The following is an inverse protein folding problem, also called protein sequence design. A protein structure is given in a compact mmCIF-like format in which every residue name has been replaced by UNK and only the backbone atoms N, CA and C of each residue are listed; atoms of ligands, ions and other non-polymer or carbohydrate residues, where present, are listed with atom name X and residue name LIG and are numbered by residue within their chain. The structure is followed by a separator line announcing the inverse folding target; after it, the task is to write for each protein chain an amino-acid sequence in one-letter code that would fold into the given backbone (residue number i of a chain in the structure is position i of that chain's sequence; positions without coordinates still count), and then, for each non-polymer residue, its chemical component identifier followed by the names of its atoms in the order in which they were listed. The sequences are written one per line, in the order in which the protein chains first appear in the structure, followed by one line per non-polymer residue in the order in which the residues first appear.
data_IF_707233241292
#
_entry.id   IF_707233241292
#
_cell.length_a   1.000
_cell.length_b   1.000
_cell.length_c   1.000
_cell.angle_alpha   90.00
_cell.angle_beta   90.00
_cell.angle_gamma   90.00
#
_symmetry.space_group_name_H-M   'P 1'
#
loop_
_entity.id
_entity.type
_entity.pdbx_description
1 polymer ?
#
# COMPACT_ATOMS: atom_id res chain seq x y z
N UNK A 1 -26.74 -28.45 -26.65
CA UNK A 1 -28.00 -28.05 -26.45
C UNK A 1 -27.86 -28.75 -24.88
N UNK A 2 -27.44 -29.96 -24.21
CA UNK A 2 -27.44 -30.65 -23.47
C UNK A 2 -26.85 -29.81 -21.66
N UNK A 3 -25.54 -29.30 -22.30
CA UNK A 3 -24.70 -28.51 -21.32
C UNK A 3 -24.98 -27.15 -20.52
N UNK A 4 -25.35 -26.22 -21.36
CA UNK A 4 -25.64 -24.88 -21.06
C UNK A 4 -26.90 -25.40 -19.92
N UNK A 5 -27.91 -25.81 -20.64
CA UNK A 5 -29.04 -26.25 -19.63
C UNK A 5 -28.89 -26.04 -17.98
N UNK A 6 -28.00 -27.22 -17.76
CA UNK A 6 -27.58 -27.57 -16.42
C UNK A 6 -26.73 -26.32 -16.05
N UNK A 7 -25.20 -25.85 -16.83
CA UNK A 7 -24.68 -24.88 -16.15
C UNK A 7 -25.74 -23.54 -15.53
N UNK A 8 -26.80 -23.26 -16.33
CA UNK A 8 -27.74 -21.69 -16.16
C UNK A 8 -28.40 -22.51 -15.08
N UNK A 9 -28.61 -24.15 -14.76
CA UNK A 9 -29.57 -24.18 -13.12
C UNK A 9 -28.92 -24.75 -12.35
N UNK A 10 -27.86 -25.33 -12.61
CA UNK A 10 -26.62 -25.40 -11.20
C UNK A 10 -25.74 -24.85 -11.21
N UNK A 11 -24.99 -24.21 -12.03
CA UNK A 11 -23.64 -23.24 -11.32
C UNK A 11 -23.74 -21.87 -11.86
N UNK A 12 -24.69 -21.22 -12.49
CA UNK A 12 -25.09 -19.50 -12.49
C UNK A 12 -24.93 -18.70 -11.11
N UNK A 13 -25.49 -19.47 -10.22
CA UNK A 13 -25.71 -18.72 -9.12
C UNK A 13 -24.63 -18.51 -8.48
N UNK A 14 -23.71 -19.06 -8.85
CA UNK A 14 -22.54 -18.69 -7.81
C UNK A 14 -21.39 -18.48 -8.54
N UNK A 15 -21.24 -19.16 -10.58
CA UNK A 15 -19.89 -18.51 -11.43
C UNK A 15 -20.44 -18.09 -12.49
N UNK A 16 -21.42 -16.79 -12.51
CA UNK A 16 -21.83 -16.08 -13.45
C UNK A 16 -21.44 -14.91 -13.24
N UNK A 17 -21.53 -13.85 -14.25
CA UNK A 17 -21.47 -12.28 -14.25
C UNK A 17 -22.58 -11.78 -13.17
N UNK A 18 -23.59 -12.63 -13.24
CA UNK A 18 -25.05 -11.70 -12.82
C UNK A 18 -25.11 -12.54 -11.25
N UNK A 19 -23.77 -13.15 -10.73
CA UNK A 19 -23.44 -13.90 -9.25
C UNK A 19 -23.57 -12.07 -8.24
N UNK A 20 -24.48 -12.41 -7.43
CA UNK A 20 -24.07 -10.73 -6.33
C UNK A 20 -22.52 -11.30 -5.59
N UNK A 21 -21.93 -12.45 -5.48
CA UNK A 21 -20.46 -12.92 -5.37
C UNK A 21 -19.99 -14.07 -6.38
N UNK A 22 -19.27 -13.99 -6.97
CA UNK A 22 -18.25 -15.07 -7.54
C UNK A 22 -17.50 -15.70 -7.07
N UNK A 23 -18.37 -17.35 -6.58
CA UNK A 23 -17.03 -17.74 -6.39
C UNK A 23 -16.21 -18.28 -6.80
N UNK A 24 -14.89 -18.08 -6.63
CA UNK A 24 -13.69 -18.88 -6.98
C UNK A 24 -12.96 -18.21 -8.01
N UNK A 25 -13.49 -16.86 -8.23
CA UNK A 25 -13.49 -16.10 -9.58
C UNK A 25 -13.95 -16.88 -10.99
N UNK A 26 -14.74 -17.86 -10.73
CA UNK A 26 -14.72 -18.72 -11.93
C UNK A 26 -16.31 -18.34 -13.03
N UNK A 27 -15.82 -18.14 -14.11
CA UNK A 27 -17.07 -17.89 -14.68
C UNK A 27 -17.45 -18.45 -15.83
N UNK A 28 -18.79 -19.32 -15.82
CA UNK A 28 -19.15 -20.70 -15.99
C UNK A 28 -20.12 -20.08 -17.56
N UNK A 29 -20.83 -18.90 -17.81
CA UNK A 29 -21.58 -18.02 -18.45
C UNK A 29 -20.90 -17.43 -19.36
N UNK A 30 -19.27 -17.98 -19.81
CA UNK A 30 -18.95 -17.39 -21.24
C UNK A 30 -17.72 -18.53 -21.60
N UNK A 31 -17.75 -19.05 -22.98
CA UNK A 31 -16.26 -19.73 -23.10
C UNK A 31 -14.89 -19.50 -22.72
N UNK A 32 -14.81 -18.33 -22.93
CA UNK A 32 -13.59 -17.29 -21.95
C UNK A 32 -13.48 -18.15 -21.05
N UNK A 33 -14.57 -17.76 -20.22
CA UNK A 33 -14.42 -17.85 -18.49
C UNK A 33 -14.20 -19.41 -18.59
N UNK A 34 -14.48 -20.44 -19.12
CA UNK A 34 -14.52 -22.01 -19.20
C UNK A 34 -12.94 -22.27 -19.49
N UNK A 35 -12.46 -21.61 -20.66
CA UNK A 35 -11.21 -21.51 -20.74
C UNK A 35 -9.93 -20.90 -19.59
N UNK A 36 -10.02 -19.76 -19.63
CA UNK A 36 -9.84 -19.10 -18.46
C UNK A 36 -9.95 -19.84 -16.98
N UNK A 37 -10.58 -20.22 -16.68
CA UNK A 37 -11.09 -21.05 -15.79
C UNK A 37 -10.92 -19.84 -14.11
N UNK A 38 -11.09 -20.10 -12.79
CA UNK A 38 -10.67 -19.22 -11.53
C UNK A 38 -9.85 -19.32 -11.02
N UNK A 39 -9.78 -19.23 -9.52
CA UNK A 39 -8.25 -18.99 -8.73
C UNK A 39 -7.63 -20.56 -8.70
N UNK A 40 -8.39 -21.71 -9.10
CA UNK A 40 -7.74 -23.01 -8.71
C UNK A 40 -7.26 -23.58 -10.58
N UNK A 41 -7.43 -22.10 -11.43
CA UNK A 41 -6.94 -22.54 -13.00
C UNK A 41 -7.91 -23.00 -13.75
N UNK A 42 -7.94 -23.38 -14.99
CA UNK A 42 -8.95 -23.65 -16.24
C UNK A 42 -9.57 -24.71 -16.06
N UNK A 43 -11.43 -24.78 -15.94
CA UNK A 43 -12.01 -25.50 -15.97
C UNK A 43 -11.87 -26.23 -16.33
N UNK A 44 -11.87 -26.38 -18.22
CA UNK A 44 -11.52 -26.84 -18.93
C UNK A 44 -10.43 -27.07 -19.57
N UNK A 45 -9.74 -28.44 -19.93
CA UNK A 45 -8.87 -28.34 -21.10
C UNK A 45 -9.35 -29.24 -22.39
N UNK A 46 -9.47 -28.49 -23.43
CA UNK A 46 -10.22 -28.67 -24.52
C UNK A 46 -9.67 -29.86 -24.95
N UNK A 47 -10.08 -30.94 -25.22
CA UNK A 47 -9.65 -32.61 -25.45
C UNK A 47 -9.50 -33.52 -24.52
N UNK A 48 -9.37 -32.69 -23.02
CA UNK A 48 -8.82 -34.03 -21.94
C UNK A 48 -9.65 -33.82 -21.28
N UNK A 49 -10.75 -34.31 -20.78
CA UNK A 49 -11.79 -34.41 -19.91
C UNK A 49 -10.99 -34.75 -18.41
N UNK A 50 -10.31 -35.09 -18.26
CA UNK A 50 -9.74 -36.44 -16.90
C UNK A 50 -8.67 -34.94 -16.96
N UNK A 51 -8.23 -33.76 -17.61
CA UNK A 51 -7.54 -33.30 -16.78
C UNK A 51 -8.31 -31.86 -16.64
N UNK A 52 -9.71 -31.87 -17.00
CA UNK A 52 -10.28 -30.68 -16.35
C UNK A 52 -11.16 -30.45 -15.19
N UNK A 53 -10.88 -29.35 -14.81
CA UNK A 53 -11.08 -29.27 -12.88
C UNK A 53 -12.28 -29.33 -12.96
N UNK A 54 -13.55 -28.78 -14.10
CA UNK A 54 -15.18 -28.94 -13.95
C UNK A 54 -15.35 -30.37 -13.62
N UNK A 55 -14.71 -31.38 -14.66
CA UNK A 55 -15.28 -32.83 -14.32
C UNK A 55 -14.70 -33.41 -12.91
N UNK A 56 -13.42 -33.42 -12.86
CA UNK A 56 -13.44 -33.62 -11.02
C UNK A 56 -14.18 -32.97 -10.04
N UNK A 57 -14.66 -32.23 -10.17
CA UNK A 57 -15.69 -31.45 -9.56
C UNK A 57 -17.09 -31.90 -9.63
N UNK A 58 -17.26 -32.02 -10.80
CA UNK A 58 -18.62 -32.65 -11.41
C UNK A 58 -18.51 -34.59 -10.12
N UNK A 59 -17.36 -35.00 -10.37
CA UNK A 59 -17.19 -36.61 -10.15
C UNK A 59 -17.42 -36.78 -8.07
N UNK A 60 -17.63 -35.17 -7.79
CA UNK A 60 -16.99 -35.06 -6.42
C UNK A 60 -15.19 -36.00 -5.73
N UNK A 61 -14.88 -35.97 -6.99
CA UNK A 61 -13.02 -36.20 -6.54
C UNK A 61 -12.13 -34.83 -5.47
N UNK A 62 -12.20 -33.63 -5.77
CA UNK A 62 -11.18 -33.38 -5.25
C UNK A 62 -12.03 -31.69 -4.71
N UNK A 63 -13.43 -31.25 -5.37
CA UNK A 63 -14.16 -30.47 -5.03
C UNK A 63 -15.41 -31.02 -5.35
N UNK A 64 -16.53 -30.69 -4.43
CA UNK A 64 -18.21 -30.88 -4.41
C UNK A 64 -18.68 -30.29 -5.26
N UNK A 65 -19.53 -29.97 -6.53
CA UNK A 65 -19.98 -29.47 -6.98
C UNK A 65 -20.94 -29.95 -7.86
N UNK A 66 -22.44 -29.77 -8.36
CA UNK A 66 -22.59 -28.43 -7.16
C UNK A 66 -22.82 -29.11 -5.65
N UNK A 67 -22.58 -28.00 -4.61
CA UNK A 67 -22.43 -28.45 -3.29
C UNK A 67 -23.69 -29.07 -2.65
N UNK A 68 -24.35 -29.25 -3.58
CA UNK A 68 -25.92 -29.54 -2.71
C UNK A 68 -26.56 -31.07 -2.97
N UNK A 69 -26.15 -31.10 -4.22
CA UNK A 69 -26.49 -32.71 -5.11
C UNK A 69 -25.72 -32.76 -5.60
N UNK A 70 -24.72 -34.29 -6.27
CA UNK A 70 -23.84 -34.38 -7.21
C UNK A 70 -24.93 -34.51 -8.06
N UNK A 71 -24.12 -34.69 -9.74
CA UNK A 71 -25.32 -35.06 -10.70
C UNK A 71 -25.31 -36.21 -11.13
N UNK A 72 -26.27 -36.76 -12.17
CA UNK A 72 -26.45 -38.25 -12.41
C UNK A 72 -25.18 -38.06 -13.29
N UNK A 73 -24.90 -39.36 -12.86
CA UNK A 73 -23.29 -39.98 -14.00
C UNK A 73 -23.51 -39.70 -15.43
N UNK A 74 -25.21 -40.04 -15.81
CA UNK A 74 -25.10 -39.93 -17.18
C UNK A 74 -25.13 -38.19 -18.03
N UNK A 75 -25.37 -37.29 -16.96
CA UNK A 75 -25.30 -35.64 -16.97
C UNK A 75 -23.55 -35.45 -16.95
N UNK A 76 -22.86 -36.04 -16.02
CA UNK A 76 -21.58 -35.88 -15.65
C UNK A 76 -20.84 -36.72 -17.17
N UNK A 77 -21.01 -37.78 -17.73
CA UNK A 77 -20.81 -38.08 -19.14
C UNK A 77 -20.65 -37.76 -20.13
N UNK A 78 -21.99 -36.62 -20.51
CA UNK A 78 -22.55 -35.38 -21.13
C UNK A 78 -21.43 -34.34 -21.48
N UNK A 79 -20.44 -34.19 -20.17
CA UNK A 79 -19.62 -33.24 -19.82
C UNK A 79 -18.53 -33.81 -20.40
N UNK A 80 -18.15 -34.98 -19.77
CA UNK A 80 -16.95 -35.46 -20.25
C UNK A 80 -16.72 -35.78 -22.12
N UNK A 81 -18.24 -36.15 -22.37
CA UNK A 81 -17.66 -36.46 -23.99
C UNK A 81 -17.75 -35.09 -24.78
N UNK A 82 -18.85 -33.59 -24.25
CA UNK A 82 -18.67 -32.73 -24.59
C UNK A 82 -16.99 -31.86 -24.51
N UNK A 83 -15.85 -32.08 -23.45
CA UNK A 83 -15.13 -31.60 -23.98
C UNK A 83 -13.85 -32.45 -24.51
N UNK A 84 -14.44 -33.86 -24.19
CA UNK A 84 -13.46 -34.46 -25.68
C UNK A 84 -13.85 -34.44 -27.16
N UNK A 85 -14.82 -34.18 -27.19
CA UNK A 85 -15.00 -33.55 -28.55
C UNK A 85 -14.97 -32.00 -29.07
N UNK A 86 -13.91 -31.62 -28.34
CA UNK A 86 -13.88 -30.18 -28.39
C UNK A 86 -13.90 -29.12 -28.13
N UNK A 87 -14.95 -29.24 -26.43
CA UNK A 87 -15.91 -28.27 -25.78
C UNK A 87 -16.51 -27.37 -26.84
N UNK A 88 -16.93 -27.45 -27.87
CA UNK A 88 -17.31 -26.26 -28.81
C UNK A 88 -18.64 -25.66 -27.91
N UNK A 89 -18.98 -24.30 -28.02
CA UNK A 89 -19.61 -23.43 -27.32
C UNK A 89 -19.48 -21.95 -28.36
N UNK A 90 -20.83 -22.23 -28.52
CA UNK A 90 -21.10 -20.64 -29.11
C UNK A 90 -21.50 -19.31 -28.31
N UNK A 91 -20.85 -19.20 -27.57
CA UNK A 91 -20.98 -18.01 -26.82
C UNK A 91 -19.29 -16.95 -27.02
N UNK A 92 -20.03 -16.23 -27.08
CA UNK A 92 -18.59 -15.17 -27.95
C UNK A 92 -17.93 -14.24 -26.87
N UNK A 93 -19.21 -13.97 -25.61
CA UNK A 93 -18.57 -12.89 -24.66
C UNK A 93 -17.14 -13.36 -23.95
N UNK A 94 -16.52 -11.69 -23.47
CA UNK A 94 -15.62 -12.06 -22.78
C UNK A 94 -16.09 -12.21 -20.98
N UNK A 95 -15.69 -12.88 -20.50
CA UNK A 95 -15.37 -13.05 -18.91
C UNK A 95 -15.62 -11.70 -18.51
N UNK A 96 -16.81 -11.22 -17.78
CA UNK A 96 -16.57 -10.01 -16.60
C UNK A 96 -16.16 -10.67 -15.28
N UNK A 97 -14.72 -10.67 -15.60
CA UNK A 97 -13.89 -10.89 -14.54
C UNK A 97 -12.73 -9.57 -14.34
N UNK A 98 -13.36 -9.40 -13.08
CA UNK A 98 -11.94 -8.18 -12.85
C UNK A 98 -10.44 -9.30 -13.65
N UNK A 99 -10.46 -7.89 -14.32
CA UNK A 99 -8.25 -7.75 -14.48
C UNK A 99 -7.86 -7.77 -13.85
N UNK A 100 -7.63 -8.79 -12.47
CA UNK A 100 -7.19 -8.79 -11.11
C UNK A 100 -5.52 -8.99 -11.78
N UNK A 101 -4.97 -8.07 -12.49
CA UNK A 101 -3.71 -7.80 -12.88
C UNK A 101 -4.21 -6.24 -12.64
N UNK A 102 -3.25 -5.90 -11.95
CA UNK A 102 -3.08 -4.12 -11.95
C UNK A 102 -2.46 -3.59 -13.22
N UNK A 103 -3.73 -2.82 -13.91
CA UNK A 103 -3.18 -2.56 -15.74
C UNK A 103 -2.59 -1.38 -15.34
N UNK A 104 -1.32 -1.46 -15.68
CA UNK A 104 0.53 -0.82 -15.78
C UNK A 104 -0.17 0.63 -16.19
N UNK A 105 -0.87 0.56 -17.46
CA UNK A 105 -0.83 1.63 -18.72
C UNK A 105 -1.83 2.61 -17.71
N UNK A 106 -2.63 1.81 -16.98
CA UNK A 106 -3.98 2.95 -16.19
C UNK A 106 -3.11 3.47 -15.37
N UNK A 107 -2.53 2.64 -14.46
CA UNK A 107 -2.18 3.00 -12.97
C UNK A 107 -1.06 4.33 -13.47
N UNK A 108 -0.28 3.98 -14.77
CA UNK A 108 1.03 5.00 -14.89
C UNK A 108 0.28 6.50 -15.27
N UNK A 109 -1.24 6.52 -15.67
CA UNK A 109 -1.52 7.64 -15.78
C UNK A 109 -2.64 8.23 -14.66
N UNK A 110 -2.41 7.60 -13.35
CA UNK A 110 -2.95 7.71 -11.97
C UNK A 110 -1.97 8.74 -11.18
N UNK A 111 -2.39 9.84 -11.30
CA UNK A 111 -1.57 10.50 -9.86
C UNK A 111 -1.48 9.78 -8.43
N UNK A 112 -0.28 9.89 -7.98
CA UNK A 112 1.27 10.39 -8.03
C UNK A 112 2.02 9.64 -8.89
N UNK A 113 1.71 8.58 -10.27
CA UNK A 113 2.94 8.04 -10.95
C UNK A 113 2.66 8.85 -12.31
N UNK A 114 2.34 9.86 -12.25
CA UNK A 114 2.37 11.13 -13.78
C UNK A 114 4.23 11.46 -13.25
N UNK A 115 5.00 11.63 -14.29
CA UNK A 115 5.83 12.45 -14.59
C UNK A 115 5.49 13.49 -13.58
N UNK A 116 6.39 13.93 -13.21
CA UNK A 116 6.82 15.66 -12.29
C UNK A 116 6.62 16.89 -13.40
N UNK A 117 5.91 17.31 -12.84
CA UNK A 117 5.55 18.26 -13.86
C UNK A 117 6.61 19.59 -13.72
N UNK A 118 7.01 19.82 -14.72
CA UNK A 118 8.17 20.94 -15.23
C UNK A 118 7.42 22.60 -15.15
N UNK A 119 6.48 22.45 -14.65
CA UNK A 119 5.65 23.82 -14.96
C UNK A 119 5.85 24.74 -13.59
N UNK A 120 6.54 26.10 -14.22
CA UNK A 120 6.52 27.73 -13.12
C UNK A 120 5.24 27.39 -12.20
N UNK A 121 6.39 27.66 -11.01
CA UNK A 121 5.35 27.80 -9.77
C UNK A 121 4.70 29.21 -10.37
N UNK A 122 2.91 29.45 -9.61
CA UNK A 122 1.94 30.87 -10.22
C UNK A 122 2.92 31.86 -9.61
N UNK A 123 2.89 32.80 -10.61
CA UNK A 123 3.31 34.34 -10.14
C UNK A 123 2.75 35.46 -9.41
N UNK A 124 3.19 35.68 -8.20
CA UNK A 124 3.10 36.61 -7.44
C UNK A 124 3.31 37.90 -7.36
N UNK A 125 2.37 38.67 -7.73
CA UNK A 125 1.98 40.43 -7.83
C UNK A 125 3.19 40.74 -6.26
N UNK A 126 4.00 41.60 -7.38
CA UNK A 126 4.96 42.63 -6.35
C UNK A 126 5.83 41.63 -5.11
N UNK A 127 5.99 40.23 -5.99
CA UNK A 127 7.38 39.78 -4.93
C UNK A 127 8.81 39.72 -5.72
N UNK A 128 8.98 40.46 -6.30
CA UNK A 128 10.27 40.52 -6.96
C UNK A 128 11.56 39.21 -6.31
N UNK A 129 10.45 37.97 -6.54
CA UNK A 129 11.09 37.18 -6.59
C UNK A 129 11.77 36.15 -4.99
N UNK A 130 10.94 37.11 -3.97
CA UNK A 130 11.07 36.86 -2.76
C UNK A 130 10.45 35.88 -1.60
N UNK A 131 9.06 35.49 -2.68
CA UNK A 131 8.54 34.11 -2.13
C UNK A 131 8.78 32.70 -2.16
N UNK A 132 9.03 32.16 -1.25
CA UNK A 132 9.28 30.91 -1.25
C UNK A 132 8.07 30.13 -2.30
N UNK A 133 8.73 28.61 -3.31
CA UNK A 133 8.38 28.37 -3.88
C UNK A 133 7.12 27.96 -3.54
N UNK A 134 6.90 27.23 -2.48
CA UNK A 134 5.70 26.48 -1.84
C UNK A 134 4.60 27.61 -1.42
N UNK A 135 5.18 29.13 -1.09
CA UNK A 135 4.27 30.03 -0.87
C UNK A 135 3.06 30.41 -2.03
N UNK A 136 3.99 30.63 -3.06
CA UNK A 136 3.43 30.51 -4.30
C UNK A 136 2.46 30.38 -4.92
N UNK A 137 2.44 28.27 -4.77
CA UNK A 137 1.49 27.89 -4.89
C UNK A 137 0.12 27.99 -3.74
N UNK A 138 0.46 28.30 -2.56
CA UNK A 138 -0.46 28.40 -1.69
C UNK A 138 -1.59 30.01 -2.18
N UNK A 139 -0.38 30.84 -2.14
CA UNK A 139 -0.90 32.39 -2.56
C UNK A 139 -1.94 32.24 -3.58
N UNK A 140 -1.52 31.67 -5.07
CA UNK A 140 -2.08 30.94 -6.41
C UNK A 140 -3.73 30.55 -5.60
N UNK A 141 -3.06 29.66 -5.03
CA UNK A 141 -4.79 29.07 -4.75
C UNK A 141 -5.68 29.89 -3.64
N UNK A 142 -5.11 30.61 -2.69
CA UNK A 142 -5.88 31.52 -1.81
C UNK A 142 -6.33 32.83 -3.34
N UNK A 143 -5.82 33.26 -4.16
CA UNK A 143 -6.03 33.95 -5.17
C UNK A 143 -7.49 33.35 -6.20
N UNK A 144 -7.45 32.30 -6.16
CA UNK A 144 -8.47 31.44 -7.01
C UNK A 144 -9.69 31.66 -6.46
N UNK A 145 -9.72 31.48 -4.96
CA UNK A 145 -10.97 31.72 -4.36
C UNK A 145 -11.22 32.63 -3.51
N UNK A 146 -10.61 33.64 -3.93
CA UNK A 146 -10.62 35.22 -3.41
C UNK A 146 -10.85 35.37 -2.03
N UNK A 147 -9.37 34.45 -1.41
CA UNK A 147 -9.45 34.68 0.08
C UNK A 147 -7.38 35.30 -0.23
N UNK A 148 -7.47 35.65 1.48
CA UNK A 148 -6.00 36.82 1.71
C UNK A 148 -5.27 35.46 2.54
N UNK A 149 -4.16 35.77 2.94
CA UNK A 149 -3.36 34.92 4.02
C UNK A 149 -4.21 36.13 5.85
N UNK A 150 -4.31 34.82 6.39
CA UNK A 150 -4.39 35.50 7.58
C UNK A 150 -2.59 36.56 7.90
N UNK A 151 -3.71 37.32 9.15
CA UNK A 151 -2.48 38.49 9.69
C UNK A 151 -1.33 37.04 10.30
N UNK A 152 -0.06 37.91 10.66
CA UNK A 152 0.84 36.97 11.15
C UNK A 152 0.40 36.76 12.94
N UNK A 153 0.89 35.62 13.39
CA UNK A 153 0.31 34.71 14.46
C UNK A 153 1.26 35.95 15.31
N UNK A 154 0.45 36.37 16.66
CA UNK A 154 1.46 37.24 17.83
C UNK A 154 2.43 36.67 17.94
N UNK A 155 3.89 37.11 18.41
CA UNK A 155 5.66 36.08 18.57
C UNK A 155 5.09 35.19 19.77
N UNK A 156 4.67 35.32 20.70
CA UNK A 156 4.54 33.93 21.50
C UNK A 156 3.65 32.82 21.38
N UNK A 157 2.75 33.37 20.50
CA UNK A 157 1.87 32.20 19.39
C UNK A 157 2.73 31.62 18.73
N UNK A 158 3.61 32.24 18.12
CA UNK A 158 4.28 31.61 16.78
C UNK A 158 5.51 31.35 17.59
N UNK A 159 5.94 31.15 18.30
CA UNK A 159 7.34 30.17 19.54
C UNK A 159 6.41 28.83 19.65
N UNK A 160 5.65 29.26 20.33
CA UNK A 160 4.74 27.76 20.61
C UNK A 160 4.51 26.76 20.06
N UNK A 161 4.19 27.41 18.67
CA UNK A 161 3.90 26.90 17.29
C UNK A 161 5.09 25.92 17.23
N UNK A 162 5.65 26.46 16.74
CA UNK A 162 7.37 26.13 16.31
C UNK A 162 7.58 25.14 17.03
N UNK A 163 8.13 25.59 18.28
CA UNK A 163 8.23 24.08 19.26
C UNK A 163 7.25 22.91 19.64
N UNK A 164 5.85 22.96 19.30
CA UNK A 164 5.18 21.70 19.15
C UNK A 164 5.65 21.12 17.79
N UNK A 165 5.69 21.85 16.65
CA UNK A 165 5.36 21.90 15.19
C UNK A 165 7.00 20.84 15.26
N UNK A 166 8.40 21.37 15.71
CA UNK A 166 9.36 20.72 15.44
C UNK A 166 9.96 19.74 16.36
N UNK A 167 9.59 20.02 18.06
CA UNK A 167 10.03 19.09 19.17
C UNK A 167 8.71 18.27 19.57
N UNK A 168 7.89 18.70 19.42
CA UNK A 168 6.42 18.12 20.30
C UNK A 168 6.54 18.73 21.66
N UNK A 169 7.35 19.70 22.23
CA UNK A 169 7.39 19.87 23.24
C UNK A 169 6.93 21.54 24.05
N UNK A 170 7.00 22.16 24.59
CA UNK A 170 6.83 23.39 24.75
C UNK A 170 7.61 23.98 25.05
N UNK A 171 7.91 25.37 24.73
CA UNK A 171 9.39 26.32 24.59
C UNK A 171 9.23 26.71 26.46
N UNK A 172 10.42 26.94 26.64
CA UNK A 172 10.84 27.64 27.90
C UNK A 172 10.64 28.76 28.31
N UNK A 173 10.34 29.53 29.40
CA UNK A 173 9.27 30.73 29.37
C UNK A 173 10.58 31.66 28.65
N UNK A 174 11.88 31.64 28.99
CA UNK A 174 13.37 32.66 28.73
C UNK A 174 13.03 32.40 27.39
N UNK A 175 12.79 31.04 26.15
CA UNK A 175 12.98 31.24 25.03
C UNK A 175 11.56 32.42 24.42
N UNK A 176 10.40 32.30 25.01
CA UNK A 176 9.63 32.88 24.81
C UNK A 176 9.76 34.33 24.55
N UNK A 177 10.31 34.68 25.96
CA UNK A 177 10.59 36.23 26.55
C UNK A 177 11.65 36.53 25.12
N UNK A 178 12.52 36.13 25.30
CA UNK A 178 14.00 36.88 24.28
C UNK A 178 13.08 36.55 22.65
N UNK A 179 12.28 35.62 22.51
CA UNK A 179 12.16 36.47 20.68
C UNK A 179 11.10 37.18 20.71
N UNK A 180 10.00 37.18 21.31
CA UNK A 180 9.29 38.50 21.91
C UNK A 180 9.72 39.60 21.86
N UNK A 181 10.45 39.53 22.67
CA UNK A 181 11.24 41.23 22.81
C UNK A 181 11.91 41.51 21.30
N UNK A 182 12.36 40.66 20.42
CA UNK A 182 13.21 41.24 18.95
C UNK A 182 12.21 40.50 18.13
N UNK A 183 11.19 40.36 18.03
CA UNK A 183 10.83 39.40 16.52
C UNK A 183 11.10 39.69 14.93
N UNK A 184 12.36 39.77 15.16
CA UNK A 184 12.50 39.48 13.28
C UNK A 184 12.79 38.08 12.64
N UNK A 185 12.40 38.57 10.87
CA UNK A 185 13.37 37.28 10.42
C UNK A 185 14.23 36.63 10.39
N UNK A 186 15.52 37.41 10.94
CA UNK A 186 16.79 36.51 11.44
C UNK A 186 16.61 35.86 12.50
N UNK A 187 16.12 36.34 13.73
CA UNK A 187 15.62 35.75 14.83
C UNK A 187 14.88 34.51 14.97
N UNK A 188 13.82 34.57 13.64
CA UNK A 188 12.82 33.37 13.93
C UNK A 188 13.99 32.37 13.02
N UNK A 189 14.26 33.07 12.06
CA UNK A 189 15.73 31.36 11.15
C UNK A 189 16.36 30.89 12.49
N UNK A 190 17.08 31.70 13.53
CA UNK A 190 18.32 31.04 13.79
C UNK A 190 17.20 30.53 15.53
N UNK A 191 16.13 30.89 15.42
CA UNK A 191 15.04 29.98 16.84
C UNK A 191 14.97 28.32 15.44
N UNK A 192 15.20 28.91 14.71
CA UNK A 192 14.43 27.28 13.76
C UNK A 192 15.81 26.35 13.73
N UNK A 193 16.61 27.13 12.82
CA UNK A 193 17.72 26.79 13.28
C UNK A 193 18.20 25.57 14.41
N UNK A 194 18.05 26.63 15.52
CA UNK A 194 18.69 25.72 16.93
C UNK A 194 17.82 24.59 17.11
N UNK A 195 16.22 24.66 16.90
CA UNK A 195 15.14 23.71 17.49
C UNK A 195 15.34 22.24 16.58
N UNK A 196 15.77 23.04 14.87
CA UNK A 196 16.29 21.58 13.69
C UNK A 196 17.11 20.70 14.42
N UNK A 197 18.69 21.60 15.06
CA UNK A 197 19.53 20.79 15.67
C UNK A 197 19.82 20.33 17.28
N UNK A 198 18.35 20.32 17.19
CA UNK A 198 17.60 19.72 18.74
C UNK A 198 17.74 18.09 18.34
N UNK A 199 17.91 17.42 19.58
CA UNK A 199 17.89 15.45 19.20
C UNK A 199 16.64 15.47 19.26
N UNK A 200 15.56 16.36 20.08
CA UNK A 200 14.31 16.01 19.89
C UNK A 200 13.47 16.37 18.75
N UNK A 201 14.14 16.86 17.74
CA UNK A 201 13.43 16.89 16.26
C UNK A 201 13.00 15.44 15.67
N UNK A 202 14.44 14.65 16.01
CA UNK A 202 14.36 13.38 15.35
C UNK A 202 13.17 12.41 16.15
N UNK A 203 13.21 12.66 17.75
CA UNK A 203 12.17 12.00 18.35
C UNK A 203 10.40 12.29 17.65
N UNK A 204 10.34 13.13 17.77
CA UNK A 204 9.23 13.61 17.30
C UNK A 204 8.70 13.80 15.88
N UNK A 205 9.95 13.91 14.85
CA UNK A 205 9.82 13.23 13.55
C UNK A 205 10.30 12.21 12.86
N UNK A 206 10.21 11.39 13.84
CA UNK A 206 11.09 9.76 13.74
C UNK A 206 9.50 9.09 14.24
N UNK A 207 8.84 9.38 15.31
CA UNK A 207 7.20 9.12 15.47
C UNK A 207 6.04 9.19 14.05
N UNK A 208 6.35 10.03 13.34
CA UNK A 208 5.50 10.01 12.15
C UNK A 208 5.89 8.95 11.05
N UNK A 209 7.29 8.54 10.73
CA UNK A 209 7.98 7.54 10.00
C UNK A 209 7.57 6.34 10.26
N UNK A 210 7.66 5.90 11.95
CA UNK A 210 7.44 4.81 12.62
C UNK A 210 5.73 4.46 12.42
N UNK A 211 5.26 5.68 12.16
CA UNK A 211 3.88 4.85 12.53
C UNK A 211 3.35 4.41 10.76
N UNK A 212 3.48 5.10 10.10
CA UNK A 212 3.89 4.50 8.23
C UNK A 212 4.46 3.22 8.31
N UNK A 213 5.53 3.02 8.89
CA UNK A 213 6.29 1.83 9.11
C UNK A 213 5.51 0.73 9.62
N UNK A 214 4.88 0.81 10.32
CA UNK A 214 3.73 -0.20 11.44
C UNK A 214 4.67 -0.95 12.65
N UNK A 215 5.87 0.23 12.99
CA UNK A 215 6.77 0.13 14.08
C UNK A 215 5.85 -0.08 15.49
N UNK A 216 6.62 -1.12 15.84
CA UNK A 216 6.35 -1.67 17.43
C UNK A 216 7.40 -2.37 18.21
N UNK A 217 7.11 -2.44 19.45
CA UNK A 217 8.41 -3.08 20.16
C UNK A 217 7.97 -4.38 20.29
N UNK A 218 6.39 -5.05 20.29
CA UNK A 218 6.24 -5.99 19.74
C UNK A 218 5.53 -6.85 18.56
N UNK A 219 5.49 -8.41 18.40
CA UNK A 219 4.80 -8.95 17.56
C UNK A 219 3.30 -8.53 17.63
N UNK A 220 2.61 -7.78 17.99
CA UNK A 220 0.73 -7.99 18.30
C UNK A 220 0.18 -8.67 18.44
N UNK A 221 -0.94 -8.79 17.82
CA UNK A 221 -2.06 -10.30 17.69
C UNK A 221 -2.45 -10.94 19.11
N UNK A 222 -2.93 -11.62 19.22
CA UNK A 222 -3.35 -12.68 20.23
C UNK A 222 -2.11 -12.91 21.01
N UNK A 223 -0.91 -13.31 20.72
CA UNK A 223 0.30 -13.68 21.82
C UNK A 223 1.46 -12.69 21.50
N UNK A 224 0.99 -11.58 22.24
CA UNK A 224 2.18 -10.34 22.08
C UNK A 224 3.96 -11.11 22.71
N UNK A 225 4.48 -11.03 22.18
CA UNK A 225 6.19 -11.00 22.20
C UNK A 225 6.90 -9.89 21.97
N UNK A 226 7.62 -9.44 22.98
CA UNK A 226 8.66 -8.48 22.53
C UNK A 226 9.55 -8.77 21.58
N UNK A 227 10.21 -7.74 20.68
CA UNK A 227 11.15 -7.73 19.96
C UNK A 227 12.06 -7.50 20.85
N UNK A 228 13.35 -8.39 21.00
CA UNK A 228 14.05 -7.43 21.75
C UNK A 228 15.15 -6.48 21.14
N UNK A 229 15.40 -6.57 19.48
CA UNK A 229 15.76 -5.46 18.96
C UNK A 229 15.28 -4.55 18.29
N UNK A 230 13.59 -4.17 18.42
CA UNK A 230 13.21 -3.25 17.37
C UNK A 230 13.73 -2.05 17.68
N UNK A 231 14.12 -1.31 18.87
CA UNK A 231 14.58 -0.34 19.53
C UNK A 231 15.62 0.18 18.49
N UNK A 232 16.69 -0.71 17.79
CA UNK A 232 17.33 -0.57 17.11
C UNK A 232 17.17 0.87 15.66
N UNK A 233 15.68 -0.53 15.11
CA UNK A 233 15.45 0.63 14.30
C UNK A 233 14.82 1.95 14.29
N UNK A 234 14.15 2.30 15.57
CA UNK A 234 13.41 2.83 15.96
C UNK A 234 14.73 4.43 15.93
N UNK A 235 15.62 3.97 16.64
CA UNK A 235 17.28 4.97 16.73
C UNK A 235 17.78 5.09 15.96
N UNK A 236 17.52 4.10 14.81
CA UNK A 236 18.19 4.38 13.22
C UNK A 236 17.52 5.60 12.93
N UNK A 237 16.08 5.83 12.83
CA UNK A 237 14.89 6.40 12.09
C UNK A 237 15.32 7.98 12.75
N UNK A 238 15.68 8.20 14.54
CA UNK A 238 15.33 9.19 14.58
C UNK A 238 16.96 9.96 14.43
N UNK A 239 18.13 8.72 14.49
CA UNK A 239 19.51 9.19 13.90
C UNK A 239 19.37 9.78 12.60
N UNK A 240 18.80 9.45 12.00
CA UNK A 240 19.09 9.42 10.22
C UNK A 240 17.94 10.66 10.00
N UNK A 241 16.89 10.96 10.92
CA UNK A 241 17.02 12.84 10.66
C UNK A 241 17.47 13.17 11.73
N UNK A 242 17.88 13.55 12.58
CA UNK A 242 18.86 14.35 13.17
C UNK A 242 20.15 14.79 12.48
N UNK A 243 20.51 13.56 11.56
CA UNK A 243 21.85 13.60 10.70
C UNK A 243 21.12 13.95 9.37
N UNK A 244 19.77 15.12 8.87
CA UNK A 244 19.42 15.15 7.54
C UNK A 244 19.50 14.51 6.72
N UNK A 245 19.62 13.38 6.77
CA UNK A 245 20.18 11.73 6.00
C UNK A 245 19.37 11.93 4.64
N UNK A 246 20.10 12.33 3.50
CA UNK A 246 19.49 12.51 2.40
C UNK A 246 18.06 11.18 2.59
N UNK A 247 17.33 11.58 1.47
CA UNK A 247 15.38 10.97 1.33
C UNK A 247 15.62 9.67 0.76
N UNK A 248 16.46 9.88 -0.26
CA UNK A 248 16.56 8.43 -1.19
C UNK A 248 17.67 8.05 -0.03
N UNK A 249 18.78 8.16 -0.15
CA UNK A 249 19.52 6.95 0.84
C UNK A 249 18.65 6.47 1.88
N UNK A 250 18.29 7.21 2.70
CA UNK A 250 17.26 6.89 3.97
C UNK A 250 16.47 5.49 3.18
N UNK A 251 15.87 5.85 1.70
CA UNK A 251 15.04 4.62 1.28
C UNK A 251 15.22 3.50 0.92
N UNK A 252 16.74 3.74 0.22
CA UNK A 252 17.53 2.73 -0.38
C UNK A 252 18.19 1.79 0.73
N UNK A 253 18.52 2.49 1.96
CA UNK A 253 19.04 1.64 3.42
C UNK A 253 17.84 0.58 3.69
N UNK A 254 16.44 1.14 3.63
CA UNK A 254 15.27 0.38 4.09
C UNK A 254 14.90 -1.03 2.82
N UNK A 255 14.99 -0.77 1.74
CA UNK A 255 14.74 -1.43 0.75
C UNK A 255 15.58 -2.63 0.96
N UNK A 256 17.21 -2.01 0.50
CA UNK A 256 18.29 -2.89 0.32
C UNK A 256 19.72 -2.96 0.87
N UNK A 257 19.21 -2.39 2.32
CA UNK A 257 20.55 -2.02 3.06
C UNK A 257 21.73 -2.92 3.40
N UNK A 258 21.43 -4.17 2.94
CA UNK A 258 21.98 -5.45 3.15
C UNK A 258 22.76 -5.47 2.19
N UNK A 259 22.42 -4.85 1.27
CA UNK A 259 23.32 -5.09 -0.41
C UNK A 259 24.01 -3.65 -0.97
N UNK A 260 23.70 -2.49 0.74
CA UNK A 260 24.70 -1.60 -0.29
C UNK A 260 25.64 -1.21 0.38
N UNK A 261 26.98 -0.77 -0.73
CA UNK A 261 28.37 -0.64 -0.20
C UNK A 261 28.69 0.11 1.33
N UNK A 262 29.77 -0.14 1.78
CA UNK A 262 29.76 0.09 3.32
C UNK A 262 31.46 0.69 3.26
N UNK A 263 31.78 1.53 3.96
CA UNK A 263 33.52 1.72 4.03
C UNK A 263 33.84 1.59 5.48
N UNK A 264 32.92 0.74 6.40
CA UNK A 264 32.97 0.70 7.91
C UNK A 264 32.08 -0.17 7.86
N UNK A 265 32.23 -1.16 9.00
CA UNK A 265 31.59 -2.03 10.08
C UNK A 265 30.46 -0.80 11.01
N UNK A 266 30.69 0.20 11.13
CA UNK A 266 29.04 1.16 11.66
C UNK A 266 28.52 1.30 10.58
N UNK A 267 28.75 1.66 9.14
CA UNK A 267 27.73 1.54 8.30
C UNK A 267 26.84 0.55 7.90
N UNK A 268 27.76 -0.41 7.41
CA UNK A 268 27.41 -1.71 7.66
C UNK A 268 25.79 -1.77 8.32
N UNK A 269 26.41 -1.70 9.92
CA UNK A 269 25.54 -1.89 10.90
C UNK A 269 24.13 -0.95 10.91
N UNK A 270 24.32 0.21 10.57
CA UNK A 270 23.50 1.21 10.20
C UNK A 270 22.50 0.46 8.74
N UNK A 271 23.12 0.00 7.79
CA UNK A 271 22.25 -0.53 6.52
C UNK A 271 21.47 -1.77 6.69
N UNK A 272 22.41 -2.84 7.47
CA UNK A 272 21.52 -3.26 8.28
C UNK A 272 20.44 -3.48 8.87
N UNK A 273 20.47 -2.09 9.75
CA UNK A 273 19.46 -1.71 11.00
C UNK A 273 18.02 -1.39 9.86
N UNK A 274 18.88 -0.21 9.00
CA UNK A 274 17.40 0.28 7.76
C UNK A 274 16.62 -1.10 7.49
N UNK A 275 17.31 -1.87 6.69
CA UNK A 275 16.44 -2.96 6.49
C UNK A 275 15.74 -3.73 6.83
N UNK A 276 15.94 -3.59 8.76
CA UNK A 276 14.56 -3.82 9.55
C UNK A 276 13.54 -3.49 8.99
N UNK A 277 13.28 -2.84 8.83
CA UNK A 277 11.80 -2.38 7.78
C UNK A 277 11.05 -2.91 6.94
N UNK A 278 11.62 -3.82 6.10
CA UNK A 278 11.10 -4.58 5.66
C UNK A 278 10.76 -6.07 6.66
N UNK A 279 10.90 -6.16 8.09
CA UNK A 279 10.04 -7.17 8.87
C UNK A 279 9.41 -6.58 10.10
N UNK A 280 8.91 -5.36 9.78
CA UNK A 280 8.09 -4.26 10.66
C UNK A 280 6.50 -4.81 10.18
N UNK A 281 5.67 -4.87 10.92
CA UNK A 281 4.30 -5.38 11.00
C UNK A 281 3.89 -5.86 12.29
N UNK A 282 2.42 -6.26 12.48
CA UNK A 282 1.84 -7.31 13.02
C UNK A 282 2.37 -8.83 12.64
N UNK A 283 2.65 -9.85 13.56
CA UNK A 283 2.66 -11.11 12.91
C UNK A 283 1.41 -12.01 14.24
N UNK A 284 1.03 -12.75 13.24
CA UNK A 284 0.12 -13.46 14.26
C UNK A 284 0.41 -14.67 14.27
N UNK A 285 1.20 -15.34 15.42
CA UNK A 285 1.81 -16.72 15.78
C UNK A 285 0.44 -17.47 16.02
N UNK A 286 -0.59 -16.79 15.99
CA UNK A 286 -1.32 -17.98 16.30
C UNK A 286 -2.45 -18.60 15.09
N UNK A 287 -2.23 -17.72 14.32
CA UNK A 287 -2.62 -18.49 13.12
C UNK A 287 -2.48 -19.61 12.36
N UNK A 288 -3.12 -20.04 12.57
CA UNK A 288 -2.70 -21.85 12.16
C UNK A 288 -3.01 -22.22 10.54
N UNK A 289 -3.61 -21.30 9.79
CA UNK A 289 -3.45 -20.87 8.38
C UNK A 289 -2.29 -20.32 7.81
N UNK A 290 -1.58 -21.44 6.91
CA UNK A 290 -0.16 -21.48 6.61
C UNK A 290 -0.24 -20.55 5.69
N UNK A 291 -1.24 -20.32 5.25
CA UNK A 291 -1.41 -19.48 3.65
C UNK A 291 -1.42 -18.30 4.23
N UNK A 292 -2.50 -17.90 4.94
CA UNK A 292 -2.55 -16.56 5.76
C UNK A 292 -1.17 -15.75 6.27
N UNK A 293 -0.37 -16.77 7.22
CA UNK A 293 1.02 -16.60 7.95
C UNK A 293 1.72 -15.95 6.63
N UNK A 294 1.84 -16.65 5.24
CA UNK A 294 3.02 -16.27 4.17
C UNK A 294 2.38 -14.70 3.62
N UNK A 295 0.71 -14.59 3.46
CA UNK A 295 0.36 -12.94 3.24
C UNK A 295 1.02 -12.38 4.29
N UNK A 296 0.78 -12.65 5.29
CA UNK A 296 1.76 -11.32 6.59
C UNK A 296 2.59 -11.10 6.19
N UNK A 297 3.84 -11.51 5.59
CA UNK A 297 4.78 -11.75 5.45
C UNK A 297 5.20 -10.93 4.16
N UNK A 298 4.57 -10.43 3.60
CA UNK A 298 5.08 -9.84 1.56
C UNK A 298 4.26 -8.43 2.10
#
# INVERSE_FOLDING_TARGET
KKIRPVLIERCYKCHSADSKKVKGKLFLDTRDGLLRGGESGPAIVVGKPEKSLLVSALQYEDLEMPPKNKLPDTVINDFVRWIKNGAVDPRDGKAQGDEDGINVEKARSHWPYTPLSQAAPPAVEDDAGKTPMIDRYTLGQLKTRGLKPAKPADPRLLVRRLHFDLLGLPPKAEVVEKYSANPTPESYAALVDELLASPHFGERWGRHWLDVARYADSTGGGRTRPIENAWRYRDYVIRGLNKDKPYDHFIREQLAGDLLPHENNQERSENLIGSGFLMLGPHNYENQDKDLLKLDVV
#
